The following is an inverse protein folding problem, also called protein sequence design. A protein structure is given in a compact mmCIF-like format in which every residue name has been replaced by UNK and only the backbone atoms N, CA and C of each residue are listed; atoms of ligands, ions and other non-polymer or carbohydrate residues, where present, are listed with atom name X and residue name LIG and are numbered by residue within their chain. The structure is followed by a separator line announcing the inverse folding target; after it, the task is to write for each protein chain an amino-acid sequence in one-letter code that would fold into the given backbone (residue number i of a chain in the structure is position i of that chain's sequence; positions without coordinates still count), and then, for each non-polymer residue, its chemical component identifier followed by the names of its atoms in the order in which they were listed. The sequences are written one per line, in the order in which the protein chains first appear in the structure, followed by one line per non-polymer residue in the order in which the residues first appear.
data_IF_199746128805
#
_entry.id   IF_199746128805
#
_cell.length_a   1.000
_cell.length_b   1.000
_cell.length_c   1.000
_cell.angle_alpha   90.00
_cell.angle_beta   90.00
_cell.angle_gamma   90.00
#
_symmetry.space_group_name_H-M   'P 1'
#
loop_
_entity.id
_entity.type
_entity.pdbx_description
1 polymer ?
#
# COMPACT_ATOMS: atom_id res chain seq x y z
N UNK A 1 26.83 -18.47 34.89
CA UNK A 1 27.53 -18.52 33.01
C UNK A 1 26.30 -19.10 32.15
N UNK A 2 25.73 -20.32 32.36
CA UNK A 2 24.98 -20.45 31.65
C UNK A 2 23.80 -19.85 31.62
N UNK A 3 23.76 -19.45 32.53
CA UNK A 3 22.05 -18.12 32.44
C UNK A 3 22.27 -17.04 31.72
N UNK A 4 23.53 -16.57 31.64
CA UNK A 4 24.24 -15.39 30.99
C UNK A 4 24.41 -15.89 29.29
N UNK A 5 24.80 -16.93 28.88
CA UNK A 5 24.61 -17.67 27.81
C UNK A 5 23.17 -17.77 27.26
N UNK A 6 22.08 -18.21 27.52
CA UNK A 6 21.13 -17.90 27.26
C UNK A 6 19.85 -16.86 27.06
N UNK A 7 20.67 -15.71 27.83
CA UNK A 7 20.39 -14.73 27.52
C UNK A 7 20.83 -14.21 26.95
N UNK A 8 22.01 -13.65 26.24
CA UNK A 8 22.46 -13.41 24.97
C UNK A 8 21.99 -14.13 23.67
N UNK A 9 21.87 -15.58 24.13
CA UNK A 9 21.43 -15.61 22.99
C UNK A 9 19.84 -15.55 22.53
N UNK A 10 19.18 -15.17 24.12
CA UNK A 10 17.53 -14.49 23.09
C UNK A 10 17.81 -13.40 22.76
N UNK A 11 18.31 -12.62 22.99
CA UNK A 11 18.65 -11.11 22.29
C UNK A 11 19.25 -11.19 21.17
N UNK A 12 20.07 -12.28 20.62
CA UNK A 12 20.55 -12.08 19.18
C UNK A 12 19.25 -12.93 18.37
N UNK A 13 17.93 -13.44 19.15
CA UNK A 13 17.23 -14.02 18.14
C UNK A 13 16.39 -12.99 17.63
N UNK A 14 16.43 -12.02 18.47
CA UNK A 14 15.13 -10.60 17.97
C UNK A 14 15.71 -10.01 16.44
N UNK A 15 17.08 -10.26 16.45
CA UNK A 15 17.65 -9.55 15.63
C UNK A 15 17.32 -9.99 14.16
N UNK A 16 16.57 -11.46 14.36
CA UNK A 16 16.24 -11.96 13.27
C UNK A 16 14.52 -11.70 12.76
N UNK A 17 13.50 -10.87 13.64
CA UNK A 17 12.99 -10.80 13.00
C UNK A 17 12.78 -10.28 12.01
N UNK A 18 12.36 -10.62 10.85
CA UNK A 18 11.62 -9.77 9.73
C UNK A 18 10.43 -9.47 9.46
N UNK A 19 9.88 -9.23 10.66
CA UNK A 19 8.30 -9.24 11.18
C UNK A 19 7.20 -8.10 10.30
N UNK A 20 7.91 -6.89 10.02
CA UNK A 20 7.42 -5.61 9.68
C UNK A 20 7.79 -5.54 8.16
N UNK A 21 6.95 -6.34 6.97
CA UNK A 21 6.88 -6.14 5.80
C UNK A 21 5.82 -4.93 5.76
N UNK A 22 5.61 -3.69 5.91
CA UNK A 22 5.04 -2.73 5.11
C UNK A 22 4.15 -3.30 3.66
N UNK A 23 2.90 -3.82 3.58
CA UNK A 23 2.41 -4.34 2.59
C UNK A 23 1.76 -3.23 2.33
N UNK A 24 2.54 -2.32 0.96
CA UNK A 24 2.10 -1.17 0.40
C UNK A 24 1.06 -2.32 -0.94
N UNK A 25 -0.09 -1.40 -0.88
CA UNK A 25 -0.96 -1.89 -1.49
C UNK A 25 -0.96 -0.84 -2.79
N UNK A 26 -1.09 -0.94 -3.61
CA UNK A 26 -1.36 0.20 -5.09
C UNK A 26 -2.20 -0.78 -6.36
N UNK A 27 -3.35 0.71 -6.29
CA UNK A 27 -4.21 0.48 -7.41
C UNK A 27 -3.95 1.67 -8.84
N UNK A 28 -4.02 1.03 -9.65
CA UNK A 28 -3.88 1.65 -11.04
C UNK A 28 -4.85 1.47 -11.90
N UNK A 29 -5.34 2.59 -12.52
CA UNK A 29 -6.37 1.97 -13.65
C UNK A 29 -6.69 3.17 -14.83
N UNK A 30 -7.68 2.79 -15.89
CA UNK A 30 -7.77 4.06 -16.85
C UNK A 30 -8.99 4.40 -16.79
N UNK A 31 -9.75 5.84 -16.81
CA UNK A 31 -11.22 6.28 -16.47
C UNK A 31 -11.14 6.44 -18.35
N UNK A 32 -12.28 6.02 -18.47
CA UNK A 32 -13.11 6.37 -20.21
C UNK A 32 -14.34 6.77 -20.04
N UNK A 33 -14.76 7.14 -21.15
CA UNK A 33 -16.61 7.45 -21.40
C UNK A 33 -16.87 5.98 -21.95
N UNK A 34 -17.89 5.91 -22.51
CA UNK A 34 -18.77 5.06 -23.28
C UNK A 34 -18.28 4.81 -24.73
N UNK A 35 -17.52 5.31 -24.96
CA UNK A 35 -17.03 5.42 -26.50
C UNK A 35 -15.67 4.74 -26.51
N UNK A 36 -14.42 5.01 -25.05
CA UNK A 36 -13.18 4.36 -24.86
C UNK A 36 -12.63 5.82 -24.91
N UNK A 37 -12.68 6.72 -25.11
CA UNK A 37 -12.24 8.42 -24.83
C UNK A 37 -11.64 8.73 -23.70
N UNK A 38 -10.57 8.86 -23.53
CA UNK A 38 -9.77 9.25 -22.20
C UNK A 38 -10.55 9.94 -21.44
N UNK A 39 -10.43 10.34 -20.15
CA UNK A 39 -11.47 11.37 -19.11
C UNK A 39 -10.61 12.08 -18.46
N UNK A 40 -10.11 12.92 -18.42
CA UNK A 40 -9.01 13.69 -18.15
C UNK A 40 -9.80 14.47 -16.29
N UNK A 41 -8.94 14.64 -15.14
CA UNK A 41 -9.33 15.08 -14.40
C UNK A 41 -10.47 15.00 -13.85
N UNK A 42 -10.89 13.48 -14.17
CA UNK A 42 -11.97 12.09 -13.48
C UNK A 42 -11.01 12.33 -12.26
N UNK A 43 -12.32 12.42 -10.84
CA UNK A 43 -11.25 11.94 -9.62
C UNK A 43 -12.02 10.76 -9.11
N UNK A 44 -10.97 9.79 -8.68
CA UNK A 44 -11.40 8.61 -8.25
C UNK A 44 -11.10 8.34 -6.94
N UNK A 45 -11.77 7.82 -6.16
CA UNK A 45 -12.36 7.94 -4.66
C UNK A 45 -12.26 5.98 -4.52
N UNK A 46 -11.17 5.62 -3.73
CA UNK A 46 -10.97 4.27 -3.49
C UNK A 46 -11.25 4.20 -1.61
N UNK A 47 -11.95 2.94 -0.86
CA UNK A 47 -11.66 3.00 0.14
C UNK A 47 -10.86 1.34 0.37
N UNK A 48 -10.48 1.22 1.52
CA UNK A 48 -9.75 0.27 2.03
C UNK A 48 -10.60 -0.42 3.19
N UNK A 49 -11.44 -1.10 2.87
CA UNK A 49 -12.35 -1.83 3.66
C UNK A 49 -12.26 -2.38 4.82
N UNK A 50 -10.63 -2.66 5.37
CA UNK A 50 -10.43 -3.29 6.20
C UNK A 50 -9.88 -2.30 7.39
N UNK A 51 -9.49 -0.96 6.75
CA UNK A 51 -9.29 0.03 7.67
C UNK A 51 -10.26 1.03 7.74
N UNK A 52 -11.13 1.21 6.91
CA UNK A 52 -11.86 2.25 6.68
C UNK A 52 -11.10 3.80 6.15
N UNK A 53 -9.97 3.64 5.65
CA UNK A 53 -9.28 4.51 5.42
C UNK A 53 -9.74 4.63 3.68
N UNK A 54 -9.77 6.45 2.89
CA UNK A 54 -10.20 6.64 2.18
C UNK A 54 -8.64 7.46 1.39
N UNK A 55 -8.54 6.80 0.18
CA UNK A 55 -8.02 7.29 -1.23
C UNK A 55 -8.48 8.15 -2.26
N UNK A 56 -7.81 9.29 -3.10
CA UNK A 56 -8.12 10.06 -3.39
C UNK A 56 -6.82 10.16 -4.96
N UNK A 57 -7.55 10.28 -5.97
CA UNK A 57 -6.39 10.31 -7.33
C UNK A 57 -7.12 11.16 -8.35
N UNK A 58 -6.53 12.30 -9.07
CA UNK A 58 -7.27 12.49 -10.44
C UNK A 58 -6.65 11.92 -11.48
N UNK A 59 -7.39 11.70 -12.47
CA UNK A 59 -6.77 10.66 -13.84
C UNK A 59 -5.93 11.73 -14.28
N UNK A 60 -5.16 11.62 -15.30
CA UNK A 60 -4.10 12.65 -16.06
C UNK A 60 -4.62 12.21 -17.27
N UNK A 61 -3.88 13.20 -18.66
CA UNK A 61 -4.62 13.90 -19.52
C UNK A 61 -4.93 12.74 -20.67
N UNK A 62 -4.03 11.25 -20.35
CA UNK A 62 -4.64 10.05 -20.84
C UNK A 62 -5.52 9.07 -19.99
N UNK A 63 -6.26 9.57 -18.77
CA UNK A 63 -7.55 8.75 -17.84
C UNK A 63 -6.76 8.23 -16.89
N UNK A 64 -5.15 7.57 -17.01
CA UNK A 64 -4.93 7.09 -16.40
C UNK A 64 -4.67 7.58 -14.66
N UNK A 65 -5.10 6.98 -13.77
CA UNK A 65 -5.07 6.93 -12.23
C UNK A 65 -3.64 6.05 -11.32
N UNK A 66 -3.19 6.36 -10.10
CA UNK A 66 -2.76 6.26 -9.80
C UNK A 66 -2.87 5.91 -7.73
N UNK A 67 -3.49 5.29 -7.20
CA UNK A 67 -3.28 4.93 -6.11
C UNK A 67 -2.37 4.34 -5.24
N UNK A 68 -1.61 4.79 -4.29
CA UNK A 68 -0.13 3.80 -3.77
C UNK A 68 -0.65 3.50 -2.13
N UNK A 69 -0.10 3.22 -1.36
CA UNK A 69 0.75 3.12 -0.14
C UNK A 69 -0.63 2.83 0.87
N UNK A 70 -1.89 2.21 0.00
CA UNK A 70 -2.77 1.87 0.81
C UNK A 70 -3.02 0.89 1.91
N UNK A 71 -3.44 1.01 2.97
CA UNK A 71 -3.17 0.36 4.40
C UNK A 71 -4.76 0.30 4.68
#
# INVERSE_FOLDING_TARGET
MKRFYLAVAALLCTAMAFSQGVTTSAIRGQVTDSNGEPLPGATVVAVHNPSNTTYGAAADFDGFFRISNMR
#
